data_IF_359066290097
#
_entry.id   IF_359066290097
#
_cell.length_a   1.000
_cell.length_b   1.000
_cell.length_c   1.000
_cell.angle_alpha   90.00
_cell.angle_beta   90.00
_cell.angle_gamma   90.00
#
_symmetry.space_group_name_H-M   'P 1'
#
loop_
_entity.id
_entity.type
_entity.pdbx_description
1 polymer ?
#
# COMPACT_ATOMS: atom_id res chain seq x y z
N UNK A 1 -1.30 -0.39 7.27
CA UNK A 1 -0.63 -1.02 6.42
C UNK A 1 -0.99 -2.26 5.97
N UNK A 2 -0.96 -3.24 5.02
CA UNK A 2 -1.07 -4.44 4.64
C UNK A 2 -0.09 -5.46 4.40
N UNK A 3 -0.13 -6.57 4.57
CA UNK A 3 1.30 -7.06 4.64
C UNK A 3 1.03 -8.69 4.19
N UNK A 4 1.74 -9.06 3.37
CA UNK A 4 1.82 -10.82 3.33
C UNK A 4 3.04 -11.39 3.05
N UNK A 5 3.22 -12.85 2.45
CA UNK A 5 3.99 -13.54 1.97
C UNK A 5 3.66 -13.69 0.58
N UNK A 6 4.38 -13.80 -0.53
CA UNK A 6 3.68 -14.28 -1.49
C UNK A 6 3.82 -15.69 -2.00
N UNK A 7 3.22 -16.27 -2.09
CA UNK A 7 3.05 -17.74 -2.68
C UNK A 7 3.13 -17.99 -4.13
N UNK A 8 3.01 -17.01 -4.86
CA UNK A 8 3.77 -17.01 -6.34
C UNK A 8 4.57 -15.83 -6.64
N UNK A 9 5.34 -16.31 -7.73
CA UNK A 9 6.12 -14.44 -8.47
C UNK A 9 5.04 -14.21 -9.23
N UNK A 10 5.96 -13.14 -9.77
CA UNK A 10 4.79 -12.11 -10.63
C UNK A 10 5.80 -10.90 -11.19
N UNK A 11 5.29 -9.76 -12.19
CA UNK A 11 5.23 -8.69 -11.84
C UNK A 11 4.42 -7.73 -12.16
N UNK A 12 3.32 -8.08 -12.74
CA UNK A 12 2.52 -6.67 -12.66
C UNK A 12 1.39 -6.92 -11.50
N UNK A 13 1.64 -5.98 -10.58
CA UNK A 13 0.71 -5.78 -9.09
C UNK A 13 -0.42 -5.29 -9.69
N UNK A 14 -1.95 -5.27 -9.20
CA UNK A 14 -2.63 -4.79 -9.57
C UNK A 14 -3.73 -4.72 -8.54
N UNK A 15 -4.51 -3.47 -8.23
CA UNK A 15 -5.15 -3.34 -7.39
C UNK A 15 -6.40 -2.05 -7.75
N UNK A 16 -7.52 -2.87 -8.38
CA UNK A 16 -8.60 -1.64 -8.76
C UNK A 16 -9.11 -0.94 -7.98
N UNK A 17 -9.27 -1.00 -6.71
CA UNK A 17 -9.54 0.11 -5.46
C UNK A 17 -8.88 0.38 -4.46
N UNK A 18 -7.75 1.17 -4.50
CA UNK A 18 -7.17 0.63 -3.46
C UNK A 18 -7.07 3.03 -3.01
N UNK A 19 -7.94 3.18 -1.85
CA UNK A 19 -8.26 4.48 -1.54
C UNK A 19 -7.07 4.87 -0.11
N UNK A 20 -6.56 5.78 -0.44
CA UNK A 20 -6.34 6.93 -1.66
C UNK A 20 -5.08 7.40 -2.18
N UNK A 21 -3.81 7.20 -1.74
CA UNK A 21 -2.65 6.29 -2.06
C UNK A 21 -2.02 5.57 -1.18
N UNK A 22 -1.53 4.56 -2.16
CA UNK A 22 -0.46 3.23 -1.70
C UNK A 22 0.88 3.49 -2.26
N UNK A 23 1.81 2.99 -1.30
CA UNK A 23 3.05 2.74 -1.12
C UNK A 23 3.26 1.35 -1.42
N UNK A 24 3.63 0.52 -2.71
CA UNK A 24 4.00 -0.89 -2.26
C UNK A 24 5.42 -1.23 -2.48
N UNK A 25 5.80 -1.93 -1.37
CA UNK A 25 6.99 -2.45 -1.04
C UNK A 25 7.26 -3.80 -1.64
N UNK A 26 8.16 -4.24 -2.25
CA UNK A 26 9.00 -5.92 -1.73
C UNK A 26 10.04 -6.17 -1.45
N UNK A 27 10.10 -6.98 -0.11
CA UNK A 27 10.97 -7.26 0.81
C UNK A 27 11.79 -5.23 1.51
N UNK A 28 10.59 -4.82 1.26
CA UNK A 28 10.86 -3.43 2.01
C UNK A 28 11.78 -2.27 1.34
N UNK A 29 11.77 -2.78 0.11
CA UNK A 29 11.96 -2.02 -1.09
C UNK A 29 10.61 -1.31 -1.48
N UNK A 30 10.79 0.60 -1.85
CA UNK A 30 10.42 0.90 -2.22
C UNK A 30 9.93 0.56 -3.94
N UNK A 31 8.73 -0.07 -4.52
CA UNK A 31 8.66 -0.19 -6.07
C UNK A 31 7.86 1.23 -6.61
N UNK A 32 7.15 1.62 -5.77
CA UNK A 32 6.54 3.13 -6.45
C UNK A 32 5.02 2.93 -5.52
N UNK A 33 4.19 4.37 -6.32
CA UNK A 33 2.99 4.53 -5.90
C UNK A 33 1.67 4.24 -6.58
N UNK A 34 1.00 3.87 -6.16
CA UNK A 34 -0.85 3.81 -6.49
C UNK A 34 -1.58 5.17 -5.78
N UNK A 35 -2.41 5.20 -6.92
CA UNK A 35 -3.46 6.59 -6.86
C UNK A 35 -4.69 6.29 -7.33
N UNK A 36 -5.45 5.98 -5.98
CA UNK A 36 -6.86 6.01 -7.19
C UNK A 36 -7.81 7.32 -7.52
N UNK A 37 -7.53 8.44 -7.28
CA UNK A 37 -7.87 9.53 -8.02
C UNK A 37 -7.61 10.28 -7.28
N UNK A 38 -6.51 11.58 -8.40
CA UNK A 38 -6.10 12.62 -8.15
C UNK A 38 -6.59 13.68 -9.24
N UNK A 39 -7.83 14.37 -8.81
CA UNK A 39 -8.08 15.01 -10.65
C UNK A 39 -8.37 14.11 -11.94
N UNK A 40 -7.82 14.09 -12.77
CA UNK A 40 -7.91 13.75 -13.83
C UNK A 40 -6.99 12.20 -13.97
N UNK A 41 -5.76 12.43 -12.71
CA UNK A 41 -4.99 11.21 -12.62
C UNK A 41 -5.40 10.45 -11.83
N UNK A 42 -4.77 8.77 -12.20
CA UNK A 42 -5.04 7.55 -11.32
C UNK A 42 -3.93 6.48 -11.87
N UNK A 43 -3.80 5.75 -10.47
CA UNK A 43 -2.68 4.77 -11.10
C UNK A 43 -3.11 3.29 -10.42
N UNK A 44 -3.45 2.38 -10.98
CA UNK A 44 -4.13 1.62 -10.09
C UNK A 44 -3.49 -0.19 -10.43
N UNK A 45 -2.28 0.12 -11.04
CA UNK A 45 -1.25 -0.95 -11.25
C UNK A 45 0.28 -0.55 -11.14
N UNK A 46 0.90 -1.51 -11.29
CA UNK A 46 2.59 -1.10 -11.41
C UNK A 46 3.24 -2.75 -11.66
N UNK A 47 4.55 -2.81 -12.15
CA UNK A 47 5.02 -3.49 -12.68
C UNK A 47 6.21 -3.55 -11.28
N UNK A 48 6.53 -4.58 -10.32
CA UNK A 48 7.52 -4.63 -9.24
C UNK A 48 8.14 -5.48 -9.63
N UNK A 49 9.66 -5.27 -9.30
CA UNK A 49 11.01 -6.29 -9.28
C UNK A 49 10.93 -7.02 -8.17
N UNK A 50 11.40 -8.43 -8.16
CA UNK A 50 11.79 -9.15 -6.82
C UNK A 50 10.57 -10.27 -6.39
N UNK A 51 9.66 -9.43 -7.11
CA UNK A 51 7.93 -10.45 -6.13
C UNK A 51 8.51 -11.95 -6.69
N UNK A 52 8.99 -13.09 -5.86
CA UNK A 52 9.03 -14.14 -6.51
C UNK A 52 8.15 -14.81 -4.76
N UNK A 53 8.35 -15.89 -5.10
CA UNK A 53 7.53 -16.90 -3.78
C UNK A 53 8.56 -16.65 -2.74
N UNK A 54 7.80 -16.48 -1.85
CA UNK A 54 8.17 -16.10 -0.44
C UNK A 54 8.87 -14.78 0.11
N UNK A 55 9.03 -13.94 -0.88
CA UNK A 55 8.66 -12.56 -0.83
C UNK A 55 8.01 -11.88 0.12
N UNK A 56 7.88 -10.78 0.28
CA UNK A 56 7.14 -9.88 1.33
C UNK A 56 6.31 -8.96 0.89
N UNK A 57 5.21 -9.03 0.58
CA UNK A 57 4.44 -7.70 0.10
C UNK A 57 3.76 -6.74 0.90
N UNK A 58 4.68 -5.64 0.84
CA UNK A 58 4.01 -4.80 1.73
C UNK A 58 2.80 -3.68 1.41
N UNK A 59 2.13 -3.36 1.12
CA UNK A 59 1.15 -2.09 1.24
C UNK A 59 1.12 -1.03 2.12
N UNK A 60 1.53 0.41 1.94
CA UNK A 60 1.12 1.41 3.23
C UNK A 60 0.15 2.32 2.27
N UNK A 61 -1.54 1.96 2.75
CA UNK A 61 -1.78 3.03 2.08
C UNK A 61 -2.34 4.22 3.13
N UNK A 62 -2.12 4.80 2.82
CA UNK A 62 -2.48 6.97 3.20
C UNK A 62 -4.28 7.24 2.90
N UNK A 63 -4.79 7.07 3.90
CA UNK A 63 -6.33 7.95 3.84
C UNK A 63 -6.02 9.65 4.15
N UNK A 64 -6.32 9.96 2.53
CA UNK A 64 -6.19 11.40 2.81
C UNK A 64 -7.11 12.18 2.96
N UNK A 65 -8.06 11.81 3.60
CA UNK A 65 -9.75 12.53 3.97
C UNK A 65 -11.05 11.25 3.64
N UNK A 66 -11.65 11.70 4.23
CA UNK A 66 -12.91 11.07 4.09
C UNK A 66 -13.34 12.40 3.21
N UNK A 67 -14.66 11.94 1.93
CA UNK A 67 -15.32 12.82 1.66
C UNK A 67 -16.47 13.74 2.53
N UNK A 68 -16.55 14.88 2.24
CA UNK A 68 -17.65 15.41 3.64
C UNK A 68 -19.24 15.41 2.57
N UNK A 69 -19.38 15.24 1.30
CA UNK A 69 -20.57 15.29 0.99
C UNK A 69 -20.26 14.43 -0.51
N UNK A 70 -21.77 13.23 -0.57
CA UNK A 70 -21.91 12.01 -0.06
C UNK A 70 -21.50 11.88 0.97
N UNK A 71 -21.17 11.85 2.40
CA UNK A 71 -20.41 11.30 2.90
C UNK A 71 -20.79 9.56 3.46
N UNK A 72 -21.43 9.19 2.92
CA UNK A 72 -21.38 7.62 3.89
C UNK A 72 -20.66 6.56 3.51
N UNK A 73 -20.20 6.52 2.38
CA UNK A 73 -19.67 4.91 1.79
C UNK A 73 -18.12 5.53 1.18
N UNK A 74 -17.57 6.39 1.68
CA UNK A 74 -16.16 6.63 1.63
C UNK A 74 -15.43 5.39 2.27
N UNK A 75 -15.44 4.22 1.89
CA UNK A 75 -14.56 3.44 2.44
C UNK A 75 -13.01 3.60 1.88
N UNK A 76 -12.00 3.18 2.81
CA UNK A 76 -10.53 3.43 3.28
C UNK A 76 -9.32 2.58 2.71
N UNK A 77 -8.77 2.43 2.23
CA UNK A 77 -7.87 1.35 2.51
C UNK A 77 -7.96 0.29 0.56
N UNK A 78 -6.99 -0.91 1.02
CA UNK A 78 -7.70 -2.10 -0.18
C UNK A 78 -9.40 -2.04 -0.17
N UNK A 79 -9.92 -2.01 -1.31
CA UNK A 79 -11.60 -2.22 -1.50
C UNK A 79 -11.79 -3.19 -2.19
N UNK A 80 -10.87 -4.08 -2.87
CA UNK A 80 -10.70 -5.02 -3.71
C UNK A 80 -9.84 -6.10 -3.69
N UNK A 81 -9.98 -7.26 -4.64
CA UNK A 81 -8.40 -8.01 -4.33
C UNK A 81 -6.92 -7.24 -5.23
N UNK A 82 -6.43 -7.43 -4.48
CA UNK A 82 -4.67 -6.95 -5.41
C UNK A 82 -4.84 -8.68 -5.74
N UNK A 83 -4.45 -8.16 -6.95
CA UNK A 83 -3.63 -9.55 -7.64
C UNK A 83 -2.10 -9.35 -8.25
N UNK A 84 -1.20 -10.30 -8.52
CA UNK A 84 -0.21 -10.41 -9.30
C UNK A 84 -0.20 -11.06 -10.39
N UNK A 85 0.06 -10.48 -11.80
CA UNK A 85 -0.19 -11.11 -12.99
C UNK A 85 -1.51 -11.47 -13.08
N UNK A 86 -2.71 -10.91 -12.56
CA UNK A 86 -4.06 -10.92 -12.33
C UNK A 86 -4.45 -12.44 -11.57
N UNK A 87 -3.35 -13.08 -10.49
CA UNK A 87 -3.92 -14.13 -9.57
C UNK A 87 -3.64 -13.22 -8.26
N UNK A 88 -5.11 -13.71 -7.49
CA UNK A 88 -5.10 -13.31 -6.18
C UNK A 88 -4.37 -13.27 -5.36
N UNK A 89 -4.05 -12.39 -4.34
CA UNK A 89 -3.26 -12.27 -3.44
C UNK A 89 -3.59 -12.45 -2.21
N UNK A 90 -3.60 -13.28 -1.16
CA UNK A 90 -3.88 -13.41 0.00
C UNK A 90 -3.92 -13.72 1.49
N UNK A 91 -4.22 -13.97 2.38
CA UNK A 91 -3.42 -14.13 3.59
C UNK A 91 -2.73 -12.94 4.47
N UNK A 92 -3.30 -12.05 4.09
CA UNK A 92 -2.93 -10.55 4.47
C UNK A 92 -3.23 -10.39 6.22
N UNK A 93 -2.14 -9.48 6.69
CA UNK A 93 -2.34 -9.15 8.03
C UNK A 93 -2.35 -8.09 7.76
N UNK A 94 -3.35 -7.14 8.29
CA UNK A 94 -3.29 -5.93 8.48
C UNK A 94 -3.33 -5.35 9.63
N UNK A 95 -2.01 -3.95 10.14
CA UNK A 95 -2.41 -3.13 11.17
C UNK A 95 -2.85 -1.72 10.81
N UNK A 96 -3.05 -1.16 11.52
CA UNK A 96 -3.50 0.40 11.95
C UNK A 96 -2.12 1.07 12.23
N UNK A 97 -1.86 1.92 11.43
CA UNK A 97 -0.69 2.84 11.93
C UNK A 97 -1.01 4.29 12.84
N UNK A 98 -0.94 4.70 13.81
CA UNK A 98 -1.79 5.51 15.08
C UNK A 98 -0.61 6.90 14.65
N UNK A 99 -0.57 8.34 14.34
CA UNK A 99 0.12 9.16 14.19
C UNK A 99 1.08 9.60 15.37
N UNK A 100 0.50 9.12 16.60
CA UNK A 100 1.95 9.08 18.17
C UNK A 100 2.78 8.02 17.39
N UNK A 101 2.83 6.99 16.35
CA UNK A 101 3.78 5.73 16.45
C UNK A 101 4.39 6.47 15.20
N UNK A 102 3.71 6.90 14.21
CA UNK A 102 4.67 7.89 12.72
C UNK A 102 5.45 8.57 13.49
N UNK A 103 4.89 9.38 14.44
CA UNK A 103 5.73 10.73 15.25
C UNK A 103 6.57 10.24 15.68
N UNK A 104 6.68 9.02 16.65
CA UNK A 104 7.80 8.81 17.68
C UNK A 104 8.73 7.87 16.68
N UNK A 105 8.27 7.52 15.82
CA UNK A 105 9.43 6.76 14.88
C UNK A 105 10.41 7.92 13.95
N UNK A 106 9.65 9.14 13.34
CA UNK A 106 10.31 9.96 12.62
C UNK A 106 11.05 10.67 13.22
N UNK A 107 10.82 10.59 15.00
CA UNK A 107 11.72 11.96 15.77
C UNK A 107 12.81 10.76 16.41
N UNK A 108 12.76 9.30 15.97
CA UNK A 108 13.43 8.56 16.56
C UNK A 108 14.50 8.45 15.08
N UNK A 109 14.30 8.52 13.82
CA UNK A 109 15.18 8.36 12.62
C UNK A 109 15.84 9.98 12.39
N UNK A 110 15.36 11.09 13.17
CA UNK A 110 15.77 12.39 12.78
C UNK A 110 17.18 12.32 13.66
N UNK A 111 17.31 11.88 15.02
CA UNK A 111 18.11 11.96 15.84
C UNK A 111 19.32 10.57 14.79
N UNK A 112 19.14 10.10 14.70
CA UNK A 112 19.85 9.07 13.84
C UNK A 112 20.82 9.56 12.40
N UNK A 113 20.35 10.57 12.03
CA UNK A 113 20.78 11.84 11.14
C UNK A 113 21.43 12.84 11.34
N UNK A 114 21.62 12.76 12.65
CA UNK A 114 22.31 13.73 13.47
C UNK A 114 23.89 13.28 14.22
N UNK A 115 24.57 12.25 13.69
CA UNK A 115 25.15 11.37 14.21
C UNK A 115 26.03 10.59 12.98
#
# INVERSE_FOLDING_TARGET
MYYTTLKFGGTNLTIPITKDRSYVLIDNELQGVLVYRSGIYWKHWIDVEGARIGAKLGILVENQGRQTIPTINDFKGILTNVTLDGQIIDNWIQCGLHSKLILSIARQARRWNYF
#
